data_IF_864362558171
#
_entry.id   IF_864362558171
#
_cell.length_a   1.000
_cell.length_b   1.000
_cell.length_c   1.000
_cell.angle_alpha   90.00
_cell.angle_beta   90.00
_cell.angle_gamma   90.00
#
_symmetry.space_group_name_H-M   'P 1'
#
loop_
_entity.id
_entity.type
_entity.pdbx_description
1 polymer ?
#
# COMPACT_ATOMS: atom_id res chain seq x y z
N UNK A 1 -16.01 -16.34 -7.82
CA UNK A 1 -16.67 -15.45 -7.55
C UNK A 1 -15.93 -14.44 -6.88
N UNK A 2 -15.55 -13.46 -8.37
CA UNK A 2 -14.80 -12.54 -8.19
C UNK A 2 -14.99 -11.65 -6.85
N UNK A 3 -13.65 -11.15 -6.09
CA UNK A 3 -13.64 -10.37 -4.97
C UNK A 3 -13.51 -9.07 -5.28
N UNK A 4 -14.36 -8.16 -5.47
CA UNK A 4 -14.08 -6.87 -5.66
C UNK A 4 -13.09 -6.48 -4.46
N UNK A 5 -12.54 -6.15 -4.51
CA UNK A 5 -11.30 -5.61 -3.02
C UNK A 5 -12.11 -4.01 -3.50
N UNK A 6 -12.28 -3.67 -2.67
CA UNK A 6 -12.57 -1.73 -2.50
C UNK A 6 -11.29 -1.44 -2.70
N UNK A 7 -11.06 -0.10 -3.25
CA UNK A 7 -9.83 0.77 -2.74
C UNK A 7 -9.36 0.68 -1.37
N UNK A 8 -10.40 0.70 -0.18
CA UNK A 8 -9.78 0.91 1.00
C UNK A 8 -9.10 -0.42 1.59
N UNK A 9 -9.70 -1.55 1.02
CA UNK A 9 -9.30 -2.87 1.49
C UNK A 9 -7.61 -3.35 0.54
N UNK A 10 -8.00 -2.96 -0.32
CA UNK A 10 -6.25 -3.26 -1.23
C UNK A 10 -5.34 -1.88 -1.03
N UNK A 11 -5.81 -1.08 -0.60
CA UNK A 11 -4.77 -0.35 0.18
C UNK A 11 -4.29 -0.40 1.69
N UNK A 12 -4.88 -0.79 2.17
CA UNK A 12 -4.58 -1.88 3.63
C UNK A 12 -3.39 -3.15 3.48
N UNK A 13 -3.93 -3.75 2.55
CA UNK A 13 -3.51 -4.87 1.37
C UNK A 13 -1.81 -3.95 1.19
N UNK A 14 -1.19 -3.00 0.56
CA UNK A 14 -0.84 -2.71 -0.08
C UNK A 14 0.31 -2.12 1.08
N UNK A 15 0.00 -1.33 2.65
CA UNK A 15 0.63 -1.02 3.46
C UNK A 15 1.53 -1.85 3.94
N UNK A 16 0.35 -3.30 4.15
CA UNK A 16 1.26 -4.14 5.09
C UNK A 16 2.33 -5.23 4.02
N UNK A 17 1.70 -4.52 2.87
CA UNK A 17 3.28 -5.33 2.05
C UNK A 17 4.38 -4.49 2.09
N UNK A 18 3.98 -3.19 2.39
CA UNK A 18 5.27 -2.08 2.25
C UNK A 18 5.77 -2.47 4.16
N UNK A 19 5.14 -2.44 4.75
CA UNK A 19 5.78 -2.73 6.34
C UNK A 19 6.37 -4.03 5.91
N UNK A 20 5.98 -4.93 5.76
CA UNK A 20 7.00 -6.18 5.40
C UNK A 20 8.20 -6.08 4.17
N UNK A 21 8.15 -5.52 3.45
CA UNK A 21 9.15 -5.70 2.70
C UNK A 21 10.15 -4.56 3.23
N UNK A 22 9.72 -3.59 4.27
CA UNK A 22 10.77 -2.65 4.81
C UNK A 22 11.21 -2.46 6.38
N UNK A 23 10.17 -3.36 7.28
CA UNK A 23 10.38 -3.70 8.29
C UNK A 23 10.20 -2.49 9.39
N UNK A 24 9.40 -1.65 8.93
CA UNK A 24 8.89 -0.31 9.35
C UNK A 24 9.59 0.97 9.20
N UNK A 25 10.86 0.43 8.54
CA UNK A 25 11.94 1.57 8.33
C UNK A 25 11.01 2.56 6.66
N UNK A 26 10.60 3.97 6.62
CA UNK A 26 10.13 4.99 6.07
C UNK A 26 11.32 5.16 4.85
N UNK A 27 11.10 4.29 3.70
CA UNK A 27 11.93 4.37 2.48
C UNK A 27 10.86 3.89 1.23
N UNK A 28 11.62 4.31 0.05
CA UNK A 28 10.69 4.35 -1.52
C UNK A 28 10.99 3.14 -1.62
N UNK A 29 9.94 2.05 -2.01
CA UNK A 29 9.85 1.10 -2.75
C UNK A 29 9.50 1.06 -4.17
N UNK A 30 9.77 0.15 -4.84
CA UNK A 30 9.19 0.19 -6.58
C UNK A 30 7.73 -0.75 -6.55
N UNK A 31 6.92 0.68 -7.10
CA UNK A 31 5.17 -0.41 -6.87
C UNK A 31 5.79 -1.58 -7.53
N UNK A 32 6.47 -1.93 -8.20
CA UNK A 32 6.76 -3.64 -8.72
C UNK A 32 6.74 -4.12 -7.69
N UNK A 33 7.78 -4.31 -6.98
CA UNK A 33 7.79 -4.71 -5.72
C UNK A 33 6.91 -4.95 -4.90
N UNK A 34 5.59 -4.16 -4.34
CA UNK A 34 4.74 -4.52 -3.93
C UNK A 34 3.92 -5.20 -4.58
N UNK A 35 3.82 -4.76 -5.78
CA UNK A 35 3.21 -5.89 -7.01
C UNK A 35 3.34 -6.90 -6.79
N UNK A 36 4.52 -7.34 -6.85
CA UNK A 36 4.86 -8.94 -6.53
C UNK A 36 4.28 -9.32 -5.52
N UNK A 37 4.97 -8.62 -4.29
CA UNK A 37 4.53 -9.06 -2.92
C UNK A 37 3.80 -9.47 -2.81
N UNK A 38 2.15 -8.48 -3.60
CA UNK A 38 0.56 -8.86 -3.64
C UNK A 38 0.61 -10.17 -4.19
N UNK A 39 0.91 -10.70 -5.06
CA UNK A 39 0.85 -11.40 -6.20
C UNK A 39 -0.46 -10.53 -7.18
N UNK A 40 -0.44 -9.43 -7.25
CA UNK A 40 -1.00 -8.34 -8.31
C UNK A 40 -0.48 -7.95 -8.92
N UNK A 41 -1.44 -8.03 -10.18
CA UNK A 41 -1.03 -6.70 -11.85
C UNK A 41 -1.54 -5.65 -11.13
N UNK A 42 -0.69 -4.73 -11.49
CA UNK A 42 -0.95 -2.48 -11.75
C UNK A 42 -2.10 -3.12 -11.97
N UNK A 43 -2.87 -2.74 -12.35
CA UNK A 43 -4.22 -2.19 -12.61
C UNK A 43 -5.12 -0.99 -11.97
N UNK A 44 -6.29 -0.34 -12.99
CA UNK A 44 -6.94 0.78 -12.24
C UNK A 44 -7.15 0.27 -10.66
N UNK A 45 -7.75 -0.89 -10.50
CA UNK A 45 -7.81 -1.13 -9.04
C UNK A 45 -6.64 -0.68 -8.13
N UNK A 46 -5.98 -1.07 -8.33
CA UNK A 46 -4.43 -0.75 -7.65
C UNK A 46 -4.29 0.53 -7.47
N UNK A 47 -4.25 1.83 -8.95
CA UNK A 47 -4.47 3.06 -9.05
C UNK A 47 -5.56 3.72 -7.62
N UNK A 48 -6.48 3.17 -8.08
CA UNK A 48 -7.65 3.45 -7.18
C UNK A 48 -6.84 3.49 -5.41
N UNK A 49 -6.52 2.14 -5.19
CA UNK A 49 -6.45 1.99 -3.78
C UNK A 49 -4.79 2.97 -3.39
N UNK A 50 -3.90 3.13 -4.50
CA UNK A 50 -2.56 3.91 -4.11
C UNK A 50 -3.30 5.41 -3.96
N UNK A 51 -4.50 5.88 -5.07
CA UNK A 51 -4.87 7.33 -4.40
C UNK A 51 -5.50 7.52 -3.21
N UNK A 52 -6.45 6.03 -3.05
CA UNK A 52 -6.80 6.41 -1.71
C UNK A 52 -6.21 5.89 -0.73
N UNK A 53 -4.97 5.37 -0.30
CA UNK A 53 -4.48 5.57 0.70
C UNK A 53 -3.09 6.63 0.42
N UNK A 54 -3.11 7.05 -0.46
CA UNK A 54 -2.34 8.41 -0.39
C UNK A 54 -3.06 9.40 0.22
N UNK A 55 -4.63 9.77 -0.32
CA UNK A 55 -5.42 10.57 0.23
C UNK A 55 -5.52 10.91 1.72
N UNK A 56 -5.26 8.95 2.30
CA UNK A 56 -5.57 9.25 3.72
C UNK A 56 -4.07 9.11 4.52
N UNK A 57 -2.86 9.89 3.92
CA UNK A 57 -2.08 9.95 4.05
C UNK A 57 -1.33 9.10 4.58
N UNK A 58 -1.97 7.79 4.13
CA UNK A 58 -1.06 6.39 4.62
C UNK A 58 -0.03 6.18 3.52
N UNK A 59 0.51 6.44 2.35
CA UNK A 59 1.11 6.63 1.74
C UNK A 59 2.01 7.46 1.20
N UNK A 60 3.08 7.78 0.76
CA UNK A 60 3.50 8.63 0.22
C UNK A 60 3.78 8.31 -1.54
N UNK A 61 3.09 8.90 -2.45
CA UNK A 61 3.73 8.19 -4.07
C UNK A 61 3.96 9.38 -4.44
N UNK A 62 5.14 8.71 -5.68
CA UNK A 62 5.88 9.73 -6.50
C UNK A 62 5.06 9.89 -7.47
N UNK A 63 5.46 10.94 -8.06
CA UNK A 63 5.22 11.46 -9.68
C UNK A 63 4.49 10.98 -10.57
N UNK A 64 3.26 11.00 -11.06
CA UNK A 64 2.82 10.01 -11.83
C UNK A 64 3.16 10.68 -13.52
N UNK A 65 3.57 8.82 -13.81
CA UNK A 65 2.78 8.09 -13.54
C UNK A 65 3.38 7.35 -12.06
N UNK A 66 2.97 6.85 -10.84
CA UNK A 66 3.42 6.27 -9.67
C UNK A 66 4.32 4.97 -10.03
N UNK A 67 5.59 4.98 -9.87
CA UNK A 67 6.60 4.20 -10.02
C UNK A 67 7.22 2.98 -8.37
N UNK A 68 7.17 4.07 -7.31
CA UNK A 68 7.20 4.53 -6.08
C UNK A 68 6.44 4.80 -5.55
N UNK A 69 6.14 3.75 -3.89
CA UNK A 69 5.61 4.61 -2.86
C UNK A 69 6.35 4.28 -1.84
N UNK A 70 6.14 5.07 -0.10
CA UNK A 70 6.56 4.96 0.37
C UNK A 70 5.72 4.60 2.11
N UNK A 71 6.17 4.06 2.63
CA UNK A 71 4.70 4.33 4.12
C UNK A 71 5.23 5.56 4.68
N UNK A 72 4.03 6.22 5.05
CA UNK A 72 4.35 7.11 6.30
C UNK A 72 3.59 6.55 7.48
N UNK A 73 4.83 7.40 8.79
CA UNK A 73 4.50 6.94 9.86
C UNK A 73 2.91 6.80 10.17
N UNK A 74 1.85 7.47 9.40
CA UNK A 74 0.43 7.08 10.11
C UNK A 74 -0.05 5.87 9.25
N UNK A 75 0.80 5.33 8.49
CA UNK A 75 0.68 4.11 7.51
C UNK A 75 1.37 2.89 8.63
N UNK A 76 2.33 3.25 9.17
CA UNK A 76 2.93 2.29 9.93
C UNK A 76 2.62 1.78 10.97
N UNK A 77 1.62 3.11 11.39
CA UNK A 77 0.73 3.04 12.92
C UNK A 77 -0.46 2.41 12.58
N UNK A 78 -1.00 2.51 11.42
CA UNK A 78 -2.31 1.93 10.39
C UNK A 78 -2.21 -0.07 10.79
N UNK A 79 -0.98 -0.08 9.99
CA UNK A 79 -1.04 -1.45 9.86
C UNK A 79 -0.45 -2.23 11.19
N UNK A 80 0.62 -1.29 12.45
CA UNK A 80 0.64 -2.07 13.53
C UNK A 80 -0.82 -2.08 13.74
N UNK A 81 -1.69 -1.47 13.84
CA UNK A 81 -2.96 -1.43 14.77
C UNK A 81 -3.74 -2.31 14.47
N UNK A 82 -3.66 -2.62 12.48
CA UNK A 82 -4.18 -3.82 12.27
C UNK A 82 -3.52 -5.23 13.19
N UNK A 83 -2.13 -5.03 12.86
CA UNK A 83 -1.66 -6.63 13.73
C UNK A 83 -2.14 -6.68 14.90
N UNK A 84 -2.11 -5.74 15.84
CA UNK A 84 -2.85 -5.89 17.09
C UNK A 84 -4.09 -6.57 16.83
N UNK A 85 -5.07 -6.40 16.44
CA UNK A 85 -6.27 -6.96 16.60
C UNK A 85 -6.29 -8.16 16.55
N UNK A 86 -5.24 -8.91 16.22
CA UNK A 86 -5.43 -10.47 16.44
C UNK A 86 -6.26 -11.35 17.63
#
# INVERSE_FOLDING_TARGET
>A
MAKSLTPKHLAARICTALHELTGADLHWVSLGEVCKRLQEPHTPAMDAALKYASDAELLSCGPSPVHSVMLTHKGVMAVRGRMKKS
#
